data_IF_985396267022
#
_entry.id   IF_985396267022
#
_cell.length_a   1.000
_cell.length_b   1.000
_cell.length_c   1.000
_cell.angle_alpha   90.00
_cell.angle_beta   90.00
_cell.angle_gamma   90.00
#
_symmetry.space_group_name_H-M   'P 1'
#
loop_
_entity.id
_entity.type
_entity.pdbx_description
1 polymer ?
#
# COMPACT_ATOMS: atom_id res chain seq x y z
N UNK A 1 -3.95 3.73 -10.17
CA UNK A 1 -4.39 3.61 -9.06
C UNK A 1 -3.07 4.26 -8.27
N UNK A 2 -2.11 4.18 -8.43
CA UNK A 2 -0.82 4.89 -8.01
C UNK A 2 -0.81 5.76 -6.69
N UNK A 3 -1.63 6.74 -7.01
CA UNK A 3 -2.04 7.69 -6.18
C UNK A 3 -2.49 7.58 -5.05
N UNK A 4 -3.78 6.31 -5.07
CA UNK A 4 -4.51 6.09 -4.10
C UNK A 4 -3.53 5.26 -3.10
N UNK A 5 -3.06 4.08 -3.59
CA UNK A 5 -1.73 3.33 -3.61
C UNK A 5 -0.99 3.78 -2.13
N UNK A 6 0.05 5.35 -2.84
CA UNK A 6 0.42 6.08 -2.32
C UNK A 6 -0.22 6.79 -0.97
N UNK A 7 -1.35 6.93 -1.01
CA UNK A 7 -2.00 8.00 0.07
C UNK A 7 -2.26 6.12 1.31
N UNK A 8 -2.41 5.43 0.79
CA UNK A 8 -2.80 4.34 1.82
C UNK A 8 -1.68 4.25 2.56
N UNK A 9 -0.62 4.15 2.01
CA UNK A 9 1.33 3.97 2.59
C UNK A 9 1.35 5.14 3.55
N UNK A 10 1.08 6.12 2.97
CA UNK A 10 1.27 7.54 4.27
C UNK A 10 0.46 7.06 5.29
N UNK A 11 -1.00 7.00 5.47
CA UNK A 11 -1.45 6.87 6.07
C UNK A 11 -1.14 5.80 7.22
N UNK A 12 -0.75 4.62 6.95
CA UNK A 12 -0.36 3.15 7.43
C UNK A 12 1.13 3.78 7.91
N UNK A 13 2.17 4.48 7.25
CA UNK A 13 3.03 4.70 8.08
C UNK A 13 2.84 6.23 8.86
N UNK A 14 2.01 6.65 9.31
CA UNK A 14 1.51 7.70 10.18
C UNK A 14 1.19 6.80 11.66
N UNK A 15 0.70 5.76 11.62
CA UNK A 15 0.48 5.08 12.70
C UNK A 15 1.83 4.38 12.88
N UNK A 16 2.30 3.68 12.00
CA UNK A 16 3.64 2.46 12.17
C UNK A 16 4.62 3.54 11.43
N UNK A 17 5.28 4.53 12.52
CA UNK A 17 6.28 5.44 11.20
C UNK A 17 8.03 4.38 11.11
N UNK A 18 7.72 3.28 12.06
CA UNK A 18 9.24 2.86 12.13
C UNK A 18 9.02 1.49 11.40
N UNK A 19 8.12 1.82 10.44
CA UNK A 19 7.87 0.01 9.16
C UNK A 19 8.63 0.65 8.23
N UNK A 20 9.56 -0.24 7.92
CA UNK A 20 10.84 0.06 6.88
C UNK A 20 10.25 -0.48 5.34
N UNK A 21 8.98 -1.47 5.58
CA UNK A 21 8.81 -2.02 4.11
C UNK A 21 7.71 -2.46 3.85
N UNK A 22 6.55 -1.05 4.08
CA UNK A 22 4.74 -1.68 3.80
C UNK A 22 4.94 -2.72 2.37
N UNK A 23 3.83 -3.47 2.86
CA UNK A 23 4.01 -5.09 1.56
C UNK A 23 2.11 -4.24 1.62
N UNK A 24 1.21 -4.74 0.27
CA UNK A 24 0.33 -5.06 0.00
C UNK A 24 -0.75 -5.81 1.18
N UNK A 25 -0.07 -7.09 1.56
CA UNK A 25 -0.81 -7.71 2.35
C UNK A 25 -1.35 -6.98 4.17
N UNK A 26 0.09 -5.98 4.49
CA UNK A 26 0.00 -5.30 5.83
C UNK A 26 -1.50 -4.01 5.69
N UNK A 27 -1.51 -3.52 4.60
CA UNK A 27 -2.40 -2.50 3.80
C UNK A 27 -3.74 -3.46 3.88
N UNK A 28 -3.75 -4.28 3.31
CA UNK A 28 -5.11 -5.54 3.29
C UNK A 28 -5.74 -6.19 4.80
N UNK A 29 -4.82 -6.10 5.69
CA UNK A 29 -4.81 -6.69 6.79
C UNK A 29 -5.14 -5.77 7.98
N UNK A 30 -4.78 -4.66 7.88
CA UNK A 30 -5.61 -3.31 8.35
C UNK A 30 -6.47 -2.52 8.20
N UNK A 31 -6.57 -2.96 6.42
CA UNK A 31 -8.20 -2.85 6.04
C UNK A 31 -7.73 -1.07 5.36
N UNK A 32 -6.85 -0.55 5.27
CA UNK A 32 -6.18 0.84 4.50
C UNK A 32 -6.25 0.41 2.76
N UNK A 33 -6.32 -1.14 2.61
CA UNK A 33 -6.57 -1.33 0.66
C UNK A 33 -7.72 -2.55 1.29
N UNK A 34 -8.97 -2.65 0.46
CA UNK A 34 -9.80 -3.63 -0.03
C UNK A 34 -8.70 -4.45 -1.13
N UNK A 35 -9.14 -6.22 -0.45
CA UNK A 35 -8.77 -6.96 -1.73
C UNK A 35 -8.93 -6.74 -3.54
N UNK A 36 -10.08 -5.98 -3.49
CA UNK A 36 -10.25 -5.81 -5.08
C UNK A 36 -9.50 -4.50 -5.24
N UNK A 37 -9.03 -3.83 -4.49
CA UNK A 37 -7.96 -2.40 -4.68
C UNK A 37 -6.60 -2.90 -4.87
N UNK A 38 -6.11 -3.90 -4.27
CA UNK A 38 -4.94 -4.81 -4.22
C UNK A 38 -4.80 -6.07 -5.43
N UNK A 39 -5.92 -6.35 -5.68
CA UNK A 39 -5.90 -7.04 -7.45
C UNK A 39 -5.96 -5.87 -8.26
N UNK A 40 -6.55 -4.96 -8.05
CA UNK A 40 -6.36 -4.03 -9.43
C UNK A 40 -4.83 -3.45 -9.31
N UNK A 41 -3.85 -2.73 -7.89
CA UNK A 41 -2.78 -2.43 -8.28
C UNK A 41 -2.11 -3.05 -8.52
N UNK A 42 -2.12 -4.70 -8.40
CA UNK A 42 -1.41 -5.74 -8.83
C UNK A 42 -1.65 -6.17 -10.73
N UNK A 43 -3.02 -5.88 -10.90
CA UNK A 43 -2.94 -6.21 -12.78
C UNK A 43 -2.56 -4.78 -13.01
N UNK A 44 -2.48 -3.37 -12.36
CA UNK A 44 -2.16 -2.76 -13.08
C UNK A 44 -0.55 -2.30 -13.33
N UNK A 45 0.44 -3.35 -12.36
CA UNK A 45 1.85 -3.52 -11.83
C UNK A 45 2.23 -2.66 -10.92
N UNK A 46 1.46 -1.85 -10.98
CA UNK A 46 2.41 -1.45 -8.91
C UNK A 46 2.76 -2.14 -8.44
N UNK A 47 4.04 -1.51 -7.67
CA UNK A 47 4.63 -2.51 -6.95
C UNK A 47 4.73 -1.24 -6.05
N UNK A 48 4.81 -1.78 -4.53
CA UNK A 48 5.49 -1.30 -3.44
C UNK A 48 7.09 -1.20 -2.91
N UNK A 49 8.00 -0.29 -3.32
CA UNK A 49 9.30 -0.91 -2.85
C UNK A 49 10.14 1.07 -2.30
N UNK A 50 11.05 0.65 -1.17
CA UNK A 50 10.67 1.66 0.08
C UNK A 50 9.56 2.49 0.07
N UNK A 51 8.60 2.18 0.45
CA UNK A 51 7.40 2.81 1.19
C UNK A 51 6.57 3.15 -0.27
N UNK A 52 7.11 3.64 -1.50
CA UNK A 52 6.71 4.28 -2.87
C UNK A 52 6.09 3.05 -3.44
N UNK A 53 5.14 3.84 -3.59
CA UNK A 53 4.08 3.45 -5.06
C UNK A 53 4.30 3.37 -6.36
N UNK A 54 4.91 2.54 -7.22
CA UNK A 54 5.28 2.40 -8.67
C UNK A 54 5.05 1.32 -9.50
#
# INVERSE_FOLDING_TARGET
MTSIVQSQIDAYLNVHPSDLNVTYEELQAEGYLTKKQVQKAKSEKIRITNNEAN
#
